data_IF_231496360205
#
_entry.id   IF_231496360205
#
_cell.length_a   1.000
_cell.length_b   1.000
_cell.length_c   1.000
_cell.angle_alpha   90.00
_cell.angle_beta   90.00
_cell.angle_gamma   90.00
#
_symmetry.space_group_name_H-M   'P 1'
#
loop_
_entity.id
_entity.type
_entity.pdbx_description
1 polymer ?
#
# COMPACT_ATOMS: atom_id res chain seq x y z
N UNK A 1 -53.97 20.08 -37.80
CA UNK A 1 -51.94 19.78 -37.27
C UNK A 1 -51.81 19.88 -36.22
N UNK A 2 -51.72 18.48 -35.46
CA UNK A 2 -51.66 17.69 -34.41
C UNK A 2 -50.49 17.77 -33.86
N UNK A 3 -50.05 18.73 -33.08
CA UNK A 3 -48.55 18.69 -32.21
C UNK A 3 -48.24 17.68 -31.36
N UNK A 4 -47.24 17.04 -31.67
CA UNK A 4 -47.20 15.54 -30.92
C UNK A 4 -46.52 15.74 -29.69
N UNK A 5 -46.88 16.01 -28.34
CA UNK A 5 -45.80 16.16 -27.71
C UNK A 5 -45.06 15.28 -27.70
N UNK A 6 -43.40 15.83 -27.88
CA UNK A 6 -42.41 14.84 -27.58
C UNK A 6 -42.16 14.51 -26.08
N UNK A 7 -42.65 13.22 -25.49
CA UNK A 7 -42.47 12.50 -24.23
C UNK A 7 -41.17 12.63 -23.77
N UNK A 8 -40.42 13.64 -22.97
CA UNK A 8 -38.76 13.66 -22.66
C UNK A 8 -39.12 12.57 -21.76
N UNK A 9 -38.31 11.43 -22.09
CA UNK A 9 -38.22 10.06 -21.10
C UNK A 9 -36.51 11.06 -20.63
N UNK A 10 -37.01 11.02 -19.32
CA UNK A 10 -35.82 11.40 -18.39
C UNK A 10 -35.26 10.25 -18.26
N UNK A 11 -34.06 9.93 -19.12
CA UNK A 11 -33.11 8.47 -18.94
C UNK A 11 -31.92 9.13 -17.70
N UNK A 12 -32.36 8.16 -16.73
CA UNK A 12 -31.53 7.79 -15.23
C UNK A 12 -30.19 7.40 -16.24
N UNK A 13 -29.60 8.25 -16.39
CA UNK A 13 -27.64 7.92 -16.03
C UNK A 13 -27.44 7.43 -14.95
N UNK A 14 -26.88 5.90 -14.61
CA UNK A 14 -26.40 5.62 -13.38
C UNK A 14 -24.90 6.22 -12.96
N UNK A 15 -25.48 7.36 -11.95
CA UNK A 15 -23.66 7.89 -11.51
C UNK A 15 -22.88 7.13 -11.09
N UNK A 16 -23.06 5.64 -10.74
CA UNK A 16 -22.18 4.91 -10.09
C UNK A 16 -22.37 3.69 -10.43
N UNK A 17 -21.40 2.36 -10.60
CA UNK A 17 -21.53 1.23 -10.75
C UNK A 17 -20.45 0.24 -10.12
N UNK A 18 -20.09 0.71 -9.16
CA UNK A 18 -18.99 0.22 -8.28
C UNK A 18 -17.46 0.88 -8.45
N UNK A 19 -17.50 1.84 -9.87
CA UNK A 19 -16.41 2.24 -10.14
C UNK A 19 -15.51 3.13 -9.23
N UNK A 20 -16.55 3.78 -8.57
CA UNK A 20 -15.59 4.98 -7.16
C UNK A 20 -15.41 4.06 -6.26
N UNK A 21 -15.39 2.55 -5.74
CA UNK A 21 -14.76 1.63 -4.79
C UNK A 21 -13.25 1.35 -5.79
N UNK A 22 -14.05 0.74 -7.17
CA UNK A 22 -12.47 0.31 -7.77
C UNK A 22 -11.16 1.05 -8.03
N UNK A 23 -11.77 2.25 -8.12
CA UNK A 23 -11.22 3.69 -8.03
C UNK A 23 -10.11 3.49 -6.55
N UNK A 24 -10.76 3.59 -5.82
CA UNK A 24 -10.36 4.31 -4.09
C UNK A 24 -9.25 2.87 -3.81
N UNK A 25 -9.92 1.57 -4.49
CA UNK A 25 -8.73 0.40 -4.33
C UNK A 25 -7.28 0.79 -4.39
N UNK A 26 -7.29 1.05 -6.13
CA UNK A 26 -6.08 1.37 -6.82
C UNK A 26 -5.63 2.31 -6.59
N UNK A 27 -6.48 3.58 -5.80
CA UNK A 27 -5.77 5.11 -5.77
C UNK A 27 -4.61 4.46 -4.51
N UNK A 28 -5.07 3.45 -3.48
CA UNK A 28 -4.40 3.33 -2.61
C UNK A 28 -3.50 2.55 -2.74
N UNK A 29 -3.63 0.96 -3.91
CA UNK A 29 -2.36 0.63 -4.23
C UNK A 29 -1.14 1.12 -4.88
N UNK A 30 -1.75 2.08 -5.67
CA UNK A 30 -0.63 2.49 -6.70
C UNK A 30 -0.37 3.62 -5.31
N UNK A 31 -0.12 4.35 -4.55
CA UNK A 31 0.29 5.14 -3.65
C UNK A 31 1.07 4.32 -3.09
N UNK A 32 0.86 2.90 -2.17
CA UNK A 32 1.23 2.06 -1.13
C UNK A 32 2.22 1.35 -1.96
N UNK A 33 2.60 1.00 -3.15
CA UNK A 33 2.81 -0.09 -3.71
C UNK A 33 4.32 0.68 -4.26
N UNK A 34 4.60 1.52 -4.67
CA UNK A 34 6.12 2.08 -5.04
C UNK A 34 6.52 2.77 -3.26
N UNK A 35 6.04 3.01 -2.40
CA UNK A 35 6.61 2.84 -0.99
C UNK A 35 7.00 2.42 -0.42
N UNK A 36 6.50 1.23 -0.68
CA UNK A 36 7.06 -0.63 -0.28
C UNK A 36 8.20 -0.50 -1.05
N UNK A 37 8.38 -0.64 -2.15
CA UNK A 37 9.39 -0.85 -2.81
C UNK A 37 10.61 -0.37 -2.71
N UNK A 38 10.30 1.25 -2.26
CA UNK A 38 11.53 2.29 -1.92
C UNK A 38 11.88 2.16 -0.58
N UNK A 39 11.29 0.91 0.31
CA UNK A 39 11.51 1.08 2.03
C UNK A 39 12.38 -0.41 1.95
N UNK A 40 12.20 -1.28 0.94
CA UNK A 40 13.07 -2.74 1.07
C UNK A 40 14.51 -1.87 0.53
N UNK A 41 14.18 -0.96 -0.70
CA UNK A 41 15.74 -0.50 -1.64
C UNK A 41 16.44 0.42 -0.55
N UNK A 42 15.66 1.00 0.34
CA UNK A 42 16.70 2.07 1.69
C UNK A 42 17.09 0.47 2.39
N UNK A 43 16.67 -0.32 2.95
CA UNK A 43 17.23 -0.92 3.22
C UNK A 43 18.19 -2.45 2.76
N UNK A 44 18.48 -1.88 1.79
CA UNK A 44 18.86 -3.26 0.68
C UNK A 44 18.47 -4.40 0.29
N UNK A 45 17.58 -4.26 1.28
CA UNK A 45 16.82 -5.99 0.58
C UNK A 45 16.21 -6.43 -0.53
N UNK A 46 16.78 -6.98 -1.11
CA UNK A 46 15.86 -7.51 -2.61
C UNK A 46 14.74 -8.24 -2.53
N UNK A 47 14.05 -7.36 -2.65
CA UNK A 47 12.13 -7.61 -2.70
C UNK A 47 11.41 -7.27 -4.08
N UNK A 48 10.75 -8.25 -4.26
CA UNK A 48 9.90 -7.52 -5.92
C UNK A 48 8.40 -6.85 -4.80
N UNK A 49 8.41 -5.98 -5.32
CA UNK A 49 6.77 -5.01 -5.04
C UNK A 49 5.69 -5.08 -5.99
N UNK A 50 4.74 -5.63 -5.92
CA UNK A 50 3.59 -6.01 -7.15
C UNK A 50 2.12 -5.19 -6.83
N UNK A 51 1.54 -5.33 -7.31
CA UNK A 51 0.01 -5.12 -7.43
C UNK A 51 -0.58 -5.68 -8.50
N UNK A 52 -1.68 -6.13 -8.31
CA UNK A 52 -2.89 -6.53 -9.60
C UNK A 52 -2.42 -7.49 -10.73
N UNK A 53 -1.49 -8.03 -10.32
CA UNK A 53 -0.89 -9.40 -10.60
C UNK A 53 -1.34 -10.79 -10.45
N UNK A 54 -1.25 -11.59 -11.09
CA UNK A 54 -1.74 -13.21 -10.51
C UNK A 54 -0.77 -13.28 -10.00
N UNK A 55 -0.77 -14.60 -8.81
CA UNK A 55 -0.24 -15.58 -7.99
C UNK A 55 -0.95 -16.63 -8.34
N UNK A 56 -0.15 -17.75 -9.61
CA UNK A 56 -0.51 -18.87 -9.63
C UNK A 56 0.27 -19.91 -8.20
N UNK A 57 -0.60 -20.80 -7.33
CA UNK A 57 0.23 -21.59 -6.37
C UNK A 57 0.06 -22.88 -6.46
N UNK A 58 -0.79 -23.06 -7.34
CA UNK A 58 -0.99 -24.97 -7.96
C UNK A 58 -0.73 -24.80 -9.54
N UNK A 59 0.72 -25.59 -9.53
CA UNK A 59 1.63 -25.66 -11.17
C UNK A 59 0.09 -26.86 -11.51
N UNK A 60 -0.46 -26.50 -13.29
CA UNK A 60 -0.53 -27.16 -14.12
C UNK A 60 -2.89 -26.81 -13.36
N UNK A 61 -2.94 -25.74 -12.70
CA UNK A 61 -4.35 -25.49 -12.19
C UNK A 61 -4.51 -23.62 -12.59
N UNK A 62 -4.61 -23.27 -13.52
CA UNK A 62 -5.24 -22.11 -13.62
C UNK A 62 -6.23 -21.52 -12.67
N UNK A 63 -7.03 -21.64 -12.16
CA UNK A 63 -7.95 -21.49 -11.07
C UNK A 63 -7.56 -21.11 -10.14
N UNK A 64 -6.68 -21.55 -10.01
CA UNK A 64 -5.73 -21.63 -7.87
C UNK A 64 -5.04 -20.12 -8.47
N UNK A 65 -5.32 -18.97 -8.15
CA UNK A 65 -5.03 -17.69 -8.41
C UNK A 65 -5.55 -16.71 -7.65
N UNK A 66 -4.89 -15.72 -7.16
CA UNK A 66 -5.35 -14.70 -6.91
C UNK A 66 -4.81 -13.45 -7.28
N UNK A 67 -5.10 -12.20 -7.16
CA UNK A 67 -4.58 -10.89 -7.49
C UNK A 67 -4.15 -10.11 -6.66
N UNK A 68 -3.27 -10.29 -5.58
CA UNK A 68 -3.67 -9.12 -4.41
C UNK A 68 -3.55 -7.67 -5.07
N UNK A 69 -4.10 -6.69 -4.23
CA UNK A 69 -3.97 -5.51 -4.36
C UNK A 69 -2.59 -5.08 -4.19
N UNK A 70 -1.49 -5.25 -3.16
CA UNK A 70 -0.33 -4.93 -2.82
C UNK A 70 0.23 -6.69 -2.48
N UNK A 71 1.50 -6.85 -2.68
CA UNK A 71 2.09 -8.03 -2.48
C UNK A 71 3.84 -7.87 -2.36
N UNK A 72 4.49 -8.43 -1.65
CA UNK A 72 5.93 -8.56 -1.86
C UNK A 72 6.40 -10.19 -1.98
N UNK A 73 7.20 -10.43 -3.01
CA UNK A 73 8.14 -11.69 -3.16
C UNK A 73 9.41 -11.58 -2.53
N UNK A 74 9.71 -12.49 -1.70
CA UNK A 74 11.05 -11.86 -1.38
C UNK A 74 12.56 -12.54 -2.03
N UNK A 75 13.38 -12.23 -2.33
CA UNK A 75 14.53 -12.11 -3.00
C UNK A 75 14.50 -12.29 -4.31
N UNK A 76 12.98 -12.39 -5.17
CA UNK A 76 13.10 -11.88 -6.97
C UNK A 76 13.53 -10.44 -6.68
N UNK A 77 13.78 -10.32 -8.17
CA UNK A 77 14.52 -8.60 -8.80
C UNK A 77 13.41 -7.92 -8.59
N UNK A 78 13.47 -6.77 -8.02
CA UNK A 78 12.99 -5.53 -8.05
C UNK A 78 12.39 -5.34 -9.38
N UNK A 79 13.41 -5.05 -10.52
CA UNK A 79 12.97 -4.62 -11.71
C UNK A 79 12.72 -5.86 -12.69
N UNK A 80 11.73 -6.96 -12.17
CA UNK A 80 11.52 -8.01 -12.88
C UNK A 80 9.82 -7.58 -13.53
N UNK A 81 9.23 -7.84 -14.67
CA UNK A 81 8.50 -7.52 -15.00
C UNK A 81 7.46 -9.02 -15.78
N UNK A 82 7.20 -9.63 -15.31
CA UNK A 82 6.37 -10.78 -15.43
C UNK A 82 4.91 -10.45 -15.73
N UNK A 83 4.19 -11.01 -16.65
CA UNK A 83 2.57 -10.96 -16.68
C UNK A 83 1.74 -11.77 -15.60
N UNK A 84 2.76 -12.67 -14.72
CA UNK A 84 2.08 -13.22 -13.61
C UNK A 84 2.86 -13.79 -13.17
N UNK A 85 3.33 -14.43 -11.84
CA UNK A 85 3.75 -15.29 -11.19
C UNK A 85 3.31 -16.86 -10.44
N UNK A 86 4.47 -17.61 -10.94
CA UNK A 86 4.22 -19.11 -10.45
C UNK A 86 4.74 -19.46 -9.29
N UNK A 87 4.55 -19.71 -8.01
CA UNK A 87 4.42 -18.97 -6.69
C UNK A 87 5.47 -20.47 -6.46
N UNK A 88 5.65 -21.97 -7.53
CA UNK A 88 6.37 -22.83 -7.52
C UNK A 88 7.99 -22.65 -8.46
N UNK A 89 8.05 -21.31 -8.61
CA UNK A 89 9.22 -20.89 -9.05
C UNK A 89 10.12 -19.90 -8.28
N UNK A 90 8.87 -18.95 -7.62
CA UNK A 90 9.57 -17.98 -7.09
C UNK A 90 9.71 -17.50 -5.26
N UNK A 91 8.54 -18.81 -4.85
CA UNK A 91 7.62 -19.15 -3.55
C UNK A 91 6.81 -17.95 -3.35
N UNK A 92 6.34 -18.63 -1.81
CA UNK A 92 5.27 -17.66 -1.70
C UNK A 92 5.49 -16.08 -1.27
N UNK A 93 4.86 -15.35 -1.19
CA UNK A 93 4.34 -14.08 -0.52
C UNK A 93 4.86 -13.73 0.64
N UNK A 94 5.87 -13.00 1.12
CA UNK A 94 6.18 -13.04 2.17
C UNK A 94 5.00 -12.00 2.64
N UNK A 95 4.32 -10.84 1.97
CA UNK A 95 3.62 -9.99 2.26
C UNK A 95 2.39 -9.41 1.37
N UNK A 96 1.10 -9.82 1.75
CA UNK A 96 -0.09 -9.08 0.60
C UNK A 96 -1.10 -8.31 1.84
N UNK A 97 -1.72 -7.48 1.03
CA UNK A 97 -2.45 -6.40 0.91
C UNK A 97 -3.75 -6.71 0.76
N UNK A 98 -4.92 -6.63 1.18
CA UNK A 98 -6.21 -6.72 0.24
C UNK A 98 -6.89 -5.36 0.99
N UNK A 99 -7.22 -4.78 -0.06
CA UNK A 99 -8.54 -3.54 0.41
C UNK A 99 -9.95 -3.91 0.16
N UNK A 100 -10.25 -4.09 1.35
CA UNK A 100 -12.09 -4.51 1.51
C UNK A 100 -12.66 -3.54 0.73
N UNK A 101 -13.94 -4.68 -0.42
CA UNK A 101 -15.11 -3.81 -1.67
C UNK A 101 -16.10 -3.81 -0.50
N UNK A 102 -16.89 -3.65 -1.29
CA UNK A 102 -18.29 -3.82 -0.50
C UNK A 102 -19.09 -4.96 -0.05
N UNK A 103 -18.25 -6.01 -0.84
CA UNK A 103 -18.29 -7.63 -0.11
C UNK A 103 -17.63 -8.06 0.68
N UNK A 104 -17.69 -7.37 1.73
CA UNK A 104 -17.31 -8.52 3.11
C UNK A 104 -16.90 -9.80 3.54
N UNK A 105 -18.13 -10.36 2.64
CA UNK A 105 -18.18 -11.82 3.03
C UNK A 105 -16.85 -12.44 1.91
N UNK A 106 -16.74 -11.91 1.07
CA UNK A 106 -15.66 -13.11 0.05
C UNK A 106 -14.24 -12.60 0.72
N UNK A 107 -14.28 -11.09 0.71
CA UNK A 107 -13.17 -10.15 1.25
C UNK A 107 -12.34 -11.23 2.43
N UNK A 108 -13.39 -11.40 3.74
CA UNK A 108 -13.04 -11.26 5.31
C UNK A 108 -12.82 -12.97 5.57
N UNK A 109 -13.73 -13.91 4.37
CA UNK A 109 -13.81 -15.17 4.75
C UNK A 109 -12.90 -16.09 3.72
N UNK A 110 -13.30 -15.98 2.45
CA UNK A 110 -12.66 -16.07 1.26
C UNK A 110 -11.01 -16.46 1.68
N UNK A 111 -10.98 -14.74 1.32
CA UNK A 111 -9.34 -14.61 1.06
C UNK A 111 -8.33 -15.36 2.03
N UNK A 112 -8.64 -15.10 3.38
CA UNK A 112 -7.33 -15.91 4.33
C UNK A 112 -7.28 -17.38 3.96
N UNK A 113 -8.30 -17.94 3.31
CA UNK A 113 -8.30 -19.03 3.02
C UNK A 113 -7.21 -19.35 2.01
N UNK A 114 -7.49 -18.73 0.93
CA UNK A 114 -6.38 -19.04 -0.70
C UNK A 114 -5.25 -18.40 -0.03
N UNK A 115 -4.93 -17.37 0.83
CA UNK A 115 -3.67 -17.27 1.40
C UNK A 115 -3.13 -18.30 2.19
N UNK A 116 -3.75 -18.67 3.31
CA UNK A 116 -3.51 -19.93 3.70
C UNK A 116 -3.07 -21.12 3.38
N UNK A 117 -3.57 -21.42 1.70
CA UNK A 117 -3.60 -22.38 0.85
C UNK A 117 -2.39 -22.44 0.06
N UNK A 118 -1.59 -20.88 -0.04
CA UNK A 118 -0.87 -20.24 -1.20
C UNK A 118 0.58 -20.34 -0.35
N UNK A 119 0.54 -20.63 1.09
CA UNK A 119 1.82 -20.62 1.64
C UNK A 119 2.48 -19.13 2.33
N UNK A 120 1.26 -17.74 1.84
CA UNK A 120 1.65 -16.66 2.09
C UNK A 120 2.18 -16.96 3.74
N UNK A 121 3.26 -15.78 3.96
CA UNK A 121 3.19 -15.44 5.47
C UNK A 121 2.73 -14.20 6.27
N UNK A 122 2.26 -13.58 5.56
CA UNK A 122 1.56 -12.19 6.13
C UNK A 122 0.66 -11.91 5.61
N UNK A 123 -1.15 -11.55 6.08
CA UNK A 123 -1.97 -11.14 4.74
C UNK A 123 -2.38 -10.21 5.66
N UNK A 124 -2.92 -8.81 5.03
CA UNK A 124 -3.43 -7.30 5.70
C UNK A 124 -5.27 -7.61 5.02
N UNK A 125 -5.54 -7.27 6.20
CA UNK A 125 -6.93 -6.64 4.92
C UNK A 125 -7.21 -5.28 5.80
N UNK A 126 -7.51 -4.25 4.80
CA UNK A 126 -7.73 -3.02 5.37
C UNK A 126 -9.05 -2.80 4.49
N UNK A 127 -9.94 -2.19 5.65
CA UNK A 127 -11.55 -2.02 5.20
C UNK A 127 -11.24 -0.59 5.09
N UNK A 128 -11.36 0.35 3.95
CA UNK A 128 -11.55 1.77 4.43
C UNK A 128 -12.77 2.27 4.42
N UNK A 129 -13.62 1.66 4.17
CA UNK A 129 -15.13 1.57 5.10
C UNK A 129 -15.70 1.25 6.50
N UNK A 130 -14.60 1.05 7.42
CA UNK A 130 -14.69 0.79 8.77
C UNK A 130 -14.47 1.87 9.20
N UNK A 131 -15.63 2.10 10.27
CA UNK A 131 -16.05 3.87 10.88
C UNK A 131 -16.00 2.52 12.09
N UNK A 132 -15.75 4.24 13.02
CA UNK A 132 -16.43 3.52 14.86
C UNK A 132 -17.86 3.36 14.91
N UNK A 133 -18.74 3.05 13.85
CA UNK A 133 -19.84 2.83 14.09
C UNK A 133 -20.40 1.24 13.36
N UNK A 134 -19.07 0.95 12.61
CA UNK A 134 -19.57 0.02 11.42
C UNK A 134 -19.58 -1.29 13.16
N UNK A 135 -20.89 -2.11 12.94
CA UNK A 135 -20.55 -3.35 13.83
C UNK A 135 -20.38 -4.67 13.36
N UNK A 136 -19.58 -4.57 11.97
CA UNK A 136 -19.62 -5.74 11.09
C UNK A 136 -18.09 -5.85 10.56
N UNK A 137 -17.21 -4.33 10.00
CA UNK A 137 -16.54 -3.72 9.59
C UNK A 137 -15.56 -3.75 10.61
N UNK A 138 -14.20 -3.97 10.33
CA UNK A 138 -13.43 -3.43 11.08
C UNK A 138 -12.14 -3.44 10.15
N UNK A 139 -11.81 -1.92 10.45
CA UNK A 139 -10.57 -1.67 10.03
C UNK A 139 -9.04 -2.35 9.34
N UNK A 140 -8.82 -3.03 10.29
CA UNK A 140 -7.44 -4.05 9.76
C UNK A 140 -7.73 -4.75 10.54
N UNK A 141 -7.39 -6.04 9.69
CA UNK A 141 -7.31 -7.71 10.22
C UNK A 141 -5.65 -8.16 9.69
N UNK A 142 -4.78 -8.27 10.20
CA UNK A 142 -3.71 -9.19 10.07
C UNK A 142 -3.62 -10.69 10.30
N UNK A 143 -3.50 -11.63 9.45
CA UNK A 143 -3.12 -13.19 9.37
C UNK A 143 -1.46 -13.27 8.88
N UNK A 144 -1.65 -14.31 9.72
CA UNK A 144 0.43 -14.76 10.24
C UNK A 144 0.38 -16.38 10.00
N UNK A 145 1.54 -16.26 9.05
CA UNK A 145 1.47 -18.11 9.70
C UNK A 145 2.52 -18.10 10.51
N UNK A 146 2.00 -18.94 11.89
CA UNK A 146 3.15 -19.28 12.57
C UNK A 146 3.32 -20.77 12.72
N UNK A 147 4.60 -21.60 13.12
CA UNK A 147 4.66 -22.57 12.74
C UNK A 147 3.95 -23.84 13.44
N UNK A 148 3.34 -23.52 14.41
CA UNK A 148 2.59 -24.75 15.09
C UNK A 148 0.89 -23.81 15.22
N UNK A 149 0.51 -23.01 14.70
CA UNK A 149 -0.88 -22.61 14.33
C UNK A 149 -1.22 -22.54 12.99
N UNK A 150 -0.06 -22.85 12.13
CA UNK A 150 -0.82 -22.80 11.03
C UNK A 150 -0.90 -20.77 10.59
N UNK A 151 -2.18 -20.23 9.29
CA UNK A 151 -2.05 -19.50 9.00
C UNK A 151 -3.50 -18.71 10.19
N UNK A 152 -3.38 -17.86 10.66
CA UNK A 152 -4.09 -17.63 11.99
C UNK A 152 -4.46 -16.11 11.91
N UNK A 153 -5.63 -15.30 12.55
CA UNK A 153 -5.42 -13.78 12.65
C UNK A 153 -4.79 -13.66 13.93
N UNK A 154 -3.79 -12.43 13.71
CA UNK A 154 -3.21 -12.04 14.70
C UNK A 154 -3.52 -11.02 15.93
N UNK A 155 -4.16 -10.22 14.67
CA UNK A 155 -4.83 -9.23 15.12
C UNK A 155 -5.90 -8.40 14.26
N UNK A 156 -6.82 -7.52 15.13
CA UNK A 156 -7.95 -6.98 14.55
C UNK A 156 -8.07 -5.83 15.48
N UNK A 157 -8.14 -4.67 14.76
CA UNK A 157 -8.29 -3.09 15.04
C UNK A 157 -9.00 -1.89 14.09
N UNK A 158 -9.59 -1.13 15.38
CA UNK A 158 -10.07 0.19 14.23
C UNK A 158 -8.86 1.30 14.53
N UNK A 159 -7.52 0.93 14.79
CA UNK A 159 -6.78 1.94 15.28
C UNK A 159 -6.11 2.60 13.73
N UNK A 160 -5.26 3.68 14.28
CA UNK A 160 -4.97 4.40 12.81
C UNK A 160 -3.50 3.28 12.13
N UNK A 161 -3.17 2.42 13.01
CA UNK A 161 -2.32 1.75 12.46
C UNK A 161 -2.21 0.27 12.59
N UNK A 162 -1.33 -0.60 11.98
CA UNK A 162 -1.20 -1.86 12.36
C UNK A 162 0.17 -2.45 11.75
N UNK A 163 0.59 -3.25 12.66
CA UNK A 163 1.72 -3.82 12.39
C UNK A 163 2.33 -4.78 11.57
N UNK A 164 3.05 -4.52 10.69
CA UNK A 164 2.91 -5.52 9.30
C UNK A 164 4.81 -6.00 9.52
N UNK A 165 4.95 -7.67 10.50
CA UNK A 165 5.93 -8.30 10.59
C UNK A 165 6.47 -8.17 9.61
N UNK A 166 6.28 -8.75 8.66
CA UNK A 166 7.26 -8.96 6.89
C UNK A 166 7.92 -7.93 6.46
N UNK A 167 6.78 -6.65 6.29
CA UNK A 167 7.79 -5.55 6.19
C UNK A 167 8.66 -4.99 7.49
N UNK A 168 8.20 -5.35 8.86
CA UNK A 168 9.24 -4.53 9.61
C UNK A 168 9.06 -3.06 9.71
N UNK A 169 7.58 -2.80 9.74
CA UNK A 169 7.02 -1.94 9.87
C UNK A 169 5.76 -1.85 10.21
N UNK A 170 4.87 -0.65 9.95
CA UNK A 170 3.37 -0.12 10.26
C UNK A 170 3.09 0.07 8.82
N UNK A 171 1.63 0.01 8.99
CA UNK A 171 0.94 0.93 7.70
C UNK A 171 -0.01 0.81 8.63
N UNK A 172 -0.02 2.47 8.16
CA UNK A 172 -0.93 4.01 8.70
C UNK A 172 -1.91 4.18 7.64
N UNK A 173 -3.42 4.00 8.05
CA UNK A 173 -4.24 4.73 7.33
C UNK A 173 -4.47 6.49 7.80
N UNK A 174 -4.21 7.05 6.40
CA UNK A 174 -4.94 8.86 7.07
C UNK A 174 -5.87 9.01 6.10
N UNK A 175 -6.43 9.95 6.13
CA UNK A 175 -7.92 10.32 5.87
C UNK A 175 -9.35 9.06 5.97
N UNK A 176 -10.15 9.28 5.30
CA UNK A 176 -11.19 9.14 5.50
C UNK A 176 -12.05 9.13 4.79
N UNK A 177 -12.68 7.71 4.18
CA UNK A 177 -13.79 7.43 2.86
C UNK A 177 -13.09 7.57 2.18
N UNK A 178 -13.83 8.60 0.85
CA UNK A 178 -12.33 8.47 -0.74
C UNK A 178 -11.57 8.86 -0.24
N UNK A 179 -11.21 9.89 0.69
CA UNK A 179 -9.63 10.66 0.83
C UNK A 179 -8.30 9.41 1.89
N UNK A 180 -9.28 8.24 2.09
CA UNK A 180 -8.32 7.20 2.47
C UNK A 180 -7.48 6.84 1.66
N UNK A 181 -5.97 6.38 2.21
CA UNK A 181 -4.60 6.39 1.53
C UNK A 181 -3.99 5.84 2.83
N UNK A 182 -3.07 5.04 2.61
CA UNK A 182 -2.34 4.16 3.06
C UNK A 182 -0.75 4.58 3.21
N UNK A 183 0.09 4.45 4.42
CA UNK A 183 1.20 5.10 4.34
C UNK A 183 2.17 3.82 5.06
N UNK A 184 3.60 4.33 5.05
CA UNK A 184 4.51 3.46 5.57
C UNK A 184 5.03 4.24 6.99
N UNK A 185 4.29 3.69 8.32
CA UNK A 185 4.79 4.48 10.08
C UNK A 185 5.98 3.29 9.86
N UNK A 186 7.67 3.89 10.36
CA UNK A 186 8.55 3.90 10.74
C UNK A 186 8.97 4.15 12.40
N UNK A 187 9.50 3.92 13.10
CA UNK A 187 9.85 4.20 14.55
C UNK A 187 8.99 2.67 15.78
N UNK A 188 9.26 2.98 16.81
CA UNK A 188 8.93 1.68 17.47
C UNK A 188 7.46 1.57 17.28
N UNK A 189 5.92 2.76 17.47
CA UNK A 189 5.23 2.44 17.21
C UNK A 189 4.34 2.82 15.77
N UNK A 190 5.34 3.54 14.98
CA UNK A 190 5.25 4.12 13.64
C UNK A 190 4.62 5.34 13.70
N UNK A 191 5.02 6.33 14.45
CA UNK A 191 4.53 7.13 14.73
C UNK A 191 5.41 8.46 13.60
N UNK A 192 6.42 7.98 13.22
CA UNK A 192 7.15 8.78 11.71
C UNK A 192 6.95 7.88 10.77
N UNK A 193 6.36 8.85 9.61
CA UNK A 193 6.04 8.93 7.96
C UNK A 193 7.55 8.42 7.44
N UNK A 194 7.42 7.17 6.69
CA UNK A 194 8.50 7.17 5.90
C UNK A 194 8.22 7.75 4.55
N UNK A 195 9.13 8.82 4.24
CA UNK A 195 9.34 9.72 3.39
C UNK A 195 8.86 9.09 1.92
N UNK A 196 7.77 9.42 1.25
CA UNK A 196 7.45 8.84 -0.63
C UNK A 196 8.69 10.11 -0.96
N UNK A 197 8.77 9.56 -2.54
CA UNK A 197 10.47 9.96 -3.40
C UNK A 197 10.09 11.70 -3.17
N UNK A 198 8.83 11.50 -3.92
CA UNK A 198 8.59 13.77 -3.52
C UNK A 198 9.20 14.30 -2.82
N UNK A 199 8.30 13.85 -1.39
CA UNK A 199 8.76 14.14 0.21
C UNK A 199 10.70 14.20 0.41
N UNK A 200 10.89 13.22 0.41
CA UNK A 200 12.85 13.46 0.02
C UNK A 200 13.31 14.13 -0.95
N UNK A 201 12.89 14.29 -2.11
CA UNK A 201 13.27 15.14 -3.41
C UNK A 201 13.29 16.93 -2.67
N UNK A 202 11.69 17.40 -2.23
CA UNK A 202 11.76 18.55 -1.45
C UNK A 202 12.79 18.42 -0.43
N UNK A 203 12.78 17.79 0.34
CA UNK A 203 13.36 17.55 2.03
C UNK A 203 15.30 17.85 1.24
N UNK A 204 15.26 16.82 0.23
CA UNK A 204 17.15 17.12 -0.27
C UNK A 204 17.21 18.31 -1.31
N UNK A 205 16.40 19.13 -1.84
CA UNK A 205 16.30 20.58 -2.26
C UNK A 205 16.54 21.36 -0.89
N UNK A 206 15.83 21.35 -0.26
CA UNK A 206 15.55 22.30 1.19
C UNK A 206 17.10 22.23 1.77
N UNK A 207 17.60 21.42 1.76
CA UNK A 207 18.79 20.96 2.59
C UNK A 207 19.74 21.48 1.75
N UNK A 208 19.95 21.13 0.32
CA UNK A 208 20.90 21.84 -0.29
C UNK A 208 21.13 23.48 -0.58
N UNK A 209 20.16 24.02 -0.49
CA UNK A 209 19.69 25.55 -0.45
C UNK A 209 20.22 26.21 1.29
N UNK A 210 19.87 25.44 1.88
CA UNK A 210 20.25 26.01 3.10
C UNK A 210 22.09 25.52 3.63
N UNK A 211 22.55 24.83 2.73
CA UNK A 211 24.03 24.39 2.57
C UNK A 211 24.95 25.50 2.36
N UNK A 212 23.91 25.85 0.96
CA UNK A 212 24.59 26.96 -0.14
C UNK A 212 24.79 28.39 0.56
N UNK A 213 23.71 28.46 1.04
CA UNK A 213 23.53 29.87 1.72
C UNK A 213 24.08 29.93 2.90
N UNK A 214 24.30 29.04 3.79
CA UNK A 214 25.60 29.10 4.98
C UNK A 214 26.68 28.93 4.32
N UNK A 215 27.59 28.35 3.39
CA UNK A 215 28.23 28.76 2.67
C UNK A 215 28.94 29.58 2.46
N UNK A 216 27.83 30.23 1.56
CA UNK A 216 27.71 31.91 0.95
C UNK A 216 28.23 32.96 2.64
N UNK A 217 27.35 33.15 3.80
CA UNK A 217 27.56 33.49 4.92
C UNK A 217 28.95 33.31 5.28
N UNK A 218 29.23 32.25 5.18
CA UNK A 218 30.41 32.17 5.72
C UNK A 218 31.97 32.49 4.69
N UNK A 219 31.32 32.38 3.79
CA UNK A 219 32.72 32.85 2.33
C UNK A 219 32.31 34.22 2.85
N UNK A 220 31.14 35.22 2.57
CA UNK A 220 31.22 36.41 2.78
C UNK A 220 31.96 37.03 4.72
N UNK A 221 31.90 36.11 5.81
CA UNK A 221 32.99 36.41 6.71
C UNK A 221 34.10 36.63 6.47
N UNK A 222 34.41 35.45 5.93
CA UNK A 222 35.57 35.01 5.71
C UNK A 222 36.47 36.82 4.70
N UNK A 223 35.54 36.73 4.25
CA UNK A 223 35.85 37.75 2.85
C UNK A 223 36.22 39.15 3.90
N UNK A 224 35.65 39.51 4.48
CA UNK A 224 35.68 41.19 5.47
C UNK A 224 36.71 40.76 6.53
N UNK A 225 37.32 39.56 7.32
CA UNK A 225 38.23 39.39 8.27
C UNK A 225 39.44 39.49 7.13
N UNK A 226 39.43 39.16 5.74
CA UNK A 226 40.67 39.29 5.21
C UNK A 226 40.90 40.73 5.30
N UNK A 227 39.69 41.09 4.28
CA UNK A 227 39.57 43.10 3.95
C UNK A 227 40.13 43.97 5.13
N UNK A 228 39.90 43.53 6.51
CA UNK A 228 39.94 44.33 7.79
C UNK A 228 41.19 44.02 7.90
N UNK A 229 42.02 43.07 7.93
CA UNK A 229 43.57 42.95 7.84
C UNK A 229 44.51 43.20 7.11
N UNK A 230 44.30 43.92 5.80
CA UNK A 230 45.55 44.92 5.70
C UNK A 230 45.00 46.28 5.19
#
# INVERSE_FOLDING_TARGET
MTSTARRVHTVHYPETDHMGEDFLQRAIAEALRPLIARWFKSRRVKAFTGADQFLYWVEGDPTRRVAPDVYVLPKVDPESVPSSWKLWEVGPPSFALEIVSRDVGKDYEDAPAEYAAMGAKELVLFDPGATARSRTRVRWQVYRRLARRGFVRVSQSMSDRVEVASLGCWLRAIGEGRDARLRLGIGIDGEEMFMTEAEAAIAQAEAANARADSAEAEVARLRALLAGRG
#
